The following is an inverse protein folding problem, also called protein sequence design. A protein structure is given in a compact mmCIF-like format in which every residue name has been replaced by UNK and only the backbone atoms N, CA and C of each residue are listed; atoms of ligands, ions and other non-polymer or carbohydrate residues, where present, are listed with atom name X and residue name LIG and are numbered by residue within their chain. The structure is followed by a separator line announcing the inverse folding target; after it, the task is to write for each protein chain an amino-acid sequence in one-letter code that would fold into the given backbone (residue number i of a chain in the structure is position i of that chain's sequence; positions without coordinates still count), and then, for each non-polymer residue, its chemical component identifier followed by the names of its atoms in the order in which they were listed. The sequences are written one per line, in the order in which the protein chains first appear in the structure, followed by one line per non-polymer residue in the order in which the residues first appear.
data_IF_632781455950
#
_entry.id   IF_632781455950
#
_cell.length_a   1.000
_cell.length_b   1.000
_cell.length_c   1.000
_cell.angle_alpha   90.00
_cell.angle_beta   90.00
_cell.angle_gamma   90.00
#
_symmetry.space_group_name_H-M   'P 1'
#
loop_
_entity.id
_entity.type
_entity.pdbx_description
1 polymer ?
#
# COMPACT_ATOMS: atom_id res chain seq x y z
N UNK A 1 -11.82 12.65 -7.78
CA UNK A 1 -13.19 11.79 -7.74
C UNK A 1 -12.79 10.40 -8.48
N UNK A 2 -12.23 9.64 -7.68
CA UNK A 2 -11.74 8.04 -8.70
C UNK A 2 -11.72 7.12 -7.56
N UNK A 3 -11.88 7.15 -6.39
CA UNK A 3 -11.97 6.33 -5.00
C UNK A 3 -13.29 5.77 -4.85
N UNK A 4 -14.04 6.19 -5.75
CA UNK A 4 -15.68 5.70 -5.12
C UNK A 4 -16.28 4.51 -6.39
N UNK A 5 -15.37 4.45 -6.96
CA UNK A 5 -15.96 3.56 -8.39
C UNK A 5 -15.38 1.78 -8.38
N UNK A 6 -14.57 1.31 -7.27
CA UNK A 6 -14.32 -0.22 -6.89
C UNK A 6 -15.12 -0.05 -5.87
N UNK A 7 -15.51 0.49 -4.87
CA UNK A 7 -16.13 0.46 -3.01
C UNK A 7 -17.54 0.01 -4.34
N UNK A 8 -18.56 0.52 -5.29
CA UNK A 8 -19.99 0.71 -5.70
C UNK A 8 -20.22 -0.53 -6.21
N UNK A 9 -18.94 -1.33 -6.64
CA UNK A 9 -18.86 -2.73 -7.32
C UNK A 9 -19.40 -4.03 -6.24
N UNK A 10 -18.44 -3.72 -5.20
CA UNK A 10 -18.57 -4.97 -4.08
C UNK A 10 -19.94 -4.55 -3.58
N UNK A 11 -20.60 -3.87 -3.57
CA UNK A 11 -21.61 -3.65 -2.50
C UNK A 11 -23.25 -3.82 -3.06
N UNK A 12 -23.08 -3.82 -4.83
CA UNK A 12 -24.32 -4.48 -5.48
C UNK A 12 -24.78 -5.68 -5.57
N UNK A 13 -23.52 -6.34 -5.41
CA UNK A 13 -23.81 -8.03 -5.19
C UNK A 13 -24.43 -8.83 -3.80
N UNK A 14 -24.74 -7.94 -2.69
CA UNK A 14 -25.59 -8.46 -1.86
C UNK A 14 -26.99 -8.41 -1.00
N UNK A 15 -27.94 -8.10 -2.43
CA UNK A 15 -28.78 -8.36 -2.08
C UNK A 15 -29.73 -8.62 -3.48
N UNK A 16 -30.06 -9.78 -2.92
CA UNK A 16 -31.40 -10.74 -3.56
C UNK A 16 -31.33 -11.36 -2.29
N UNK A 17 -31.64 -11.08 -1.91
CA UNK A 17 -32.23 -11.94 0.11
C UNK A 17 -34.10 -11.95 -0.66
N UNK A 18 -34.44 -12.73 -1.36
CA UNK A 18 -36.16 -13.12 -1.32
C UNK A 18 -36.40 -13.24 -0.16
N UNK A 19 -36.97 -12.32 0.45
CA UNK A 19 -37.54 -12.50 1.99
C UNK A 19 -39.03 -12.37 1.45
N UNK A 20 -39.79 -13.76 1.21
CA UNK A 20 -40.99 -13.54 1.01
C UNK A 20 -41.19 -14.06 2.32
N UNK A 21 -41.40 -13.22 3.60
CA UNK A 21 -42.47 -13.51 4.41
C UNK A 21 -43.62 -13.33 3.85
N UNK A 22 -44.62 -14.06 4.02
CA UNK A 22 -46.01 -14.62 3.75
C UNK A 22 -46.49 -13.71 5.10
N UNK A 23 -47.19 -12.86 5.58
CA UNK A 23 -47.83 -12.79 6.81
C UNK A 23 -49.31 -13.24 6.77
N UNK A 24 -49.64 -14.72 7.07
CA UNK A 24 -50.72 -14.81 6.58
C UNK A 24 -51.48 -14.55 8.23
N UNK A 25 -52.56 -13.35 8.16
CA UNK A 25 -53.88 -13.14 8.64
C UNK A 25 -54.45 -14.13 9.46
N UNK A 26 -55.02 -13.85 10.87
CA UNK A 26 -55.93 -15.19 11.00
C UNK A 26 -57.31 -14.73 10.70
N UNK A 27 -57.93 -15.76 10.32
CA UNK A 27 -59.34 -16.02 10.05
C UNK A 27 -59.82 -17.13 10.60
N UNK A 28 -60.54 -17.24 11.23
CA UNK A 28 -61.58 -18.75 11.19
C UNK A 28 -61.28 -20.21 12.18
N UNK A 29 -62.10 -20.05 12.93
CA UNK A 29 -62.64 -21.12 13.61
C UNK A 29 -63.38 -22.36 12.83
N UNK A 30 -62.32 -24.00 13.55
CA UNK A 30 -63.33 -25.07 13.21
C UNK A 30 -62.64 -25.96 13.53
N UNK A 31 -63.14 -26.80 14.81
CA UNK A 31 -62.43 -28.40 15.40
C UNK A 31 -62.67 -28.86 13.81
N UNK A 32 -62.13 -29.67 14.20
CA UNK A 32 -61.86 -31.63 13.91
C UNK A 32 -60.70 -32.06 14.40
N UNK A 33 -60.89 -33.41 15.16
CA UNK A 33 -60.45 -34.71 15.03
C UNK A 33 -60.59 -35.23 13.79
N UNK A 34 -59.42 -35.77 13.94
CA UNK A 34 -59.02 -36.93 12.18
C UNK A 34 -58.02 -36.72 12.01
N UNK A 35 -57.33 -38.25 12.67
CA UNK A 35 -56.30 -39.20 11.30
C UNK A 35 -54.66 -39.04 11.50
N UNK A 36 -54.01 -39.18 12.60
CA UNK A 36 -52.50 -39.27 12.70
C UNK A 36 -51.84 -39.94 11.68
N UNK A 37 -52.17 -40.18 10.69
CA UNK A 37 -51.57 -40.86 9.47
C UNK A 37 -50.70 -40.37 8.08
N UNK A 38 -51.49 -38.91 8.02
CA UNK A 38 -51.01 -37.98 7.06
C UNK A 38 -49.70 -36.97 7.22
N UNK A 39 -49.29 -37.01 8.74
CA UNK A 39 -49.10 -35.59 8.78
C UNK A 39 -47.23 -36.55 9.04
N UNK A 40 -46.75 -37.60 9.33
CA UNK A 40 -46.21 -38.38 9.37
C UNK A 40 -45.33 -38.39 7.93
N UNK A 41 -46.07 -38.68 7.25
CA UNK A 41 -45.66 -38.72 6.05
C UNK A 41 -45.01 -37.69 4.92
N UNK A 42 -45.94 -36.49 5.57
CA UNK A 42 -45.62 -35.19 4.51
C UNK A 42 -44.04 -34.79 5.22
N UNK A 43 -44.06 -34.86 6.93
CA UNK A 43 -42.55 -34.73 7.34
C UNK A 43 -41.33 -35.26 6.90
N UNK A 44 -41.74 -36.98 6.57
CA UNK A 44 -40.54 -37.47 5.77
C UNK A 44 -40.29 -36.68 4.77
N UNK A 45 -40.99 -36.70 3.37
CA UNK A 45 -40.78 -35.91 2.20
C UNK A 45 -40.31 -34.51 2.28
N UNK A 46 -40.82 -33.71 3.39
CA UNK A 46 -39.99 -32.31 3.22
C UNK A 46 -38.57 -32.65 3.91
N UNK A 47 -38.22 -33.46 4.76
CA UNK A 47 -37.09 -34.11 5.25
C UNK A 47 -35.88 -34.98 4.79
N UNK A 48 -36.64 -35.02 3.35
CA UNK A 48 -35.99 -35.89 2.21
C UNK A 48 -35.26 -34.59 1.09
N UNK A 49 -36.30 -33.83 0.72
CA UNK A 49 -36.47 -32.64 0.11
C UNK A 49 -35.69 -31.46 0.67
N UNK A 50 -35.47 -31.09 1.75
CA UNK A 50 -34.16 -30.52 2.72
C UNK A 50 -33.24 -30.69 2.68
N UNK A 51 -33.06 -32.39 2.61
CA UNK A 51 -31.30 -32.99 2.93
C UNK A 51 -31.35 -32.72 1.51
N UNK A 52 -31.80 -33.10 0.25
CA UNK A 52 -31.47 -32.81 -0.88
C UNK A 52 -30.94 -31.35 -1.26
N UNK A 53 -31.86 -30.01 -0.64
CA UNK A 53 -31.40 -29.01 -1.27
C UNK A 53 -30.04 -28.66 -0.37
N UNK A 54 -30.00 -29.24 1.26
CA UNK A 54 -29.09 -29.17 1.79
C UNK A 54 -27.91 -29.37 1.10
N UNK A 55 -27.54 -30.62 0.24
CA UNK A 55 -26.57 -31.12 0.03
C UNK A 55 -26.09 -30.42 -1.23
N UNK A 56 -27.15 -29.92 -2.37
CA UNK A 56 -26.92 -29.35 -3.70
C UNK A 56 -26.21 -27.98 -2.99
N UNK A 57 -26.65 -27.32 -1.84
CA UNK A 57 -25.98 -25.73 -1.92
C UNK A 57 -24.63 -25.74 -1.04
N UNK A 58 -24.30 -27.68 -0.51
CA UNK A 58 -22.69 -27.55 0.04
C UNK A 58 -21.34 -27.90 -1.38
N UNK A 59 -22.68 -28.66 -2.23
CA UNK A 59 -21.84 -28.79 -3.25
C UNK A 59 -21.80 -27.61 -4.18
N UNK A 60 -22.96 -26.62 -4.24
CA UNK A 60 -22.62 -24.94 -4.72
C UNK A 60 -21.73 -24.33 -4.12
N UNK A 61 -21.61 -24.30 -2.76
CA UNK A 61 -20.83 -23.50 -1.99
C UNK A 61 -18.83 -24.40 -1.87
N UNK A 62 -19.19 -25.35 -1.70
CA UNK A 62 -17.30 -25.98 -2.54
C UNK A 62 -17.46 -25.35 -3.72
N UNK A 63 -17.83 -25.42 -4.80
CA UNK A 63 -17.53 -24.91 -6.25
C UNK A 63 -17.32 -24.00 -6.20
N UNK A 64 -18.31 -22.96 -5.81
CA UNK A 64 -17.42 -21.76 -5.50
C UNK A 64 -16.56 -21.28 -4.83
N UNK A 65 -16.08 -22.07 -3.46
CA UNK A 65 -15.19 -21.65 -2.86
C UNK A 65 -13.53 -22.12 -3.68
N UNK A 66 -14.03 -23.13 -4.41
CA UNK A 66 -12.50 -23.21 -5.27
C UNK A 66 -12.24 -22.97 -6.66
N UNK A 67 -13.74 -22.18 -7.45
CA UNK A 67 -13.68 -21.05 -8.23
C UNK A 67 -12.99 -19.79 -8.10
N UNK A 68 -13.06 -19.47 -6.07
CA UNK A 68 -12.32 -17.89 -5.58
C UNK A 68 -11.77 -18.31 -5.42
N UNK A 69 -10.49 -19.37 -4.86
CA UNK A 69 -9.54 -20.44 -4.42
C UNK A 69 -8.57 -20.02 -5.74
N UNK A 70 -9.09 -20.21 -7.31
CA UNK A 70 -8.50 -20.56 -8.43
C UNK A 70 -8.32 -18.81 -8.80
N UNK A 71 -9.36 -18.31 -8.72
CA UNK A 71 -9.69 -16.84 -9.07
C UNK A 71 -8.28 -15.55 -7.98
N UNK A 72 -7.77 -16.50 -7.18
CA UNK A 72 -7.05 -15.70 -5.97
C UNK A 72 -6.00 -16.07 -6.44
N UNK A 73 -5.31 -17.17 -6.19
CA UNK A 73 -4.01 -17.29 -7.20
C UNK A 73 -3.72 -16.66 -8.40
N UNK A 74 -4.62 -16.89 -9.29
CA UNK A 74 -4.31 -16.14 -10.50
C UNK A 74 -3.79 -14.80 -10.32
N UNK A 75 -4.93 -13.47 -9.75
CA UNK A 75 -4.35 -12.51 -9.19
C UNK A 75 -2.94 -12.49 -8.35
N UNK A 76 -2.98 -13.35 -7.32
CA UNK A 76 -1.62 -12.96 -6.97
C UNK A 76 -0.41 -13.14 -7.96
N UNK A 77 -0.80 -14.34 -8.81
CA UNK A 77 0.53 -14.71 -9.55
C UNK A 77 0.55 -12.82 -10.64
N UNK A 78 -0.72 -12.33 -11.10
CA UNK A 78 -0.76 -11.44 -12.06
C UNK A 78 0.41 -10.24 -11.15
N UNK A 79 -0.46 -10.32 -9.57
CA UNK A 79 0.25 -8.78 -8.55
C UNK A 79 1.44 -8.98 -8.78
N UNK A 80 2.57 -10.54 -8.73
CA UNK A 80 3.51 -10.87 -8.72
C UNK A 80 4.55 -10.38 -9.80
N UNK A 81 4.17 -10.68 -11.10
CA UNK A 81 4.35 -10.34 -12.19
C UNK A 81 4.56 -9.05 -12.26
N UNK A 82 3.54 -7.94 -12.51
CA UNK A 82 3.76 -6.65 -12.10
C UNK A 82 4.64 -6.18 -11.03
N UNK A 83 4.90 -6.52 -9.68
CA UNK A 83 5.34 -6.42 -9.14
C UNK A 83 7.17 -6.72 -9.22
N UNK A 84 7.26 -7.23 -9.82
CA UNK A 84 8.87 -7.99 -10.84
C UNK A 84 9.00 -6.70 -11.62
N UNK A 85 7.85 -6.43 -12.97
CA UNK A 85 8.40 -5.73 -13.55
C UNK A 85 8.67 -4.40 -13.47
N UNK A 86 7.58 -4.07 -12.37
CA UNK A 86 8.05 -2.41 -11.50
C UNK A 86 9.31 -2.69 -10.58
N UNK A 87 9.69 -3.29 -10.64
CA UNK A 87 11.29 -3.99 -9.22
C UNK A 87 11.95 -3.66 -10.46
N UNK A 88 12.29 -4.23 -11.91
CA UNK A 88 12.96 -4.05 -12.83
C UNK A 88 13.41 -2.21 -13.08
N UNK A 89 12.31 -1.82 -13.74
CA UNK A 89 12.14 -0.55 -13.77
C UNK A 89 12.33 0.93 -12.95
N UNK A 90 12.32 -0.12 -11.90
CA UNK A 90 12.81 1.34 -10.73
C UNK A 90 14.79 0.94 -10.44
N UNK A 91 15.30 -0.36 -11.01
CA UNK A 91 16.80 -0.59 -10.94
C UNK A 91 17.27 0.18 -12.27
N UNK A 92 16.79 0.39 -13.14
CA UNK A 92 16.78 1.20 -14.73
C UNK A 92 16.62 2.22 -14.07
N UNK A 93 15.76 3.19 -13.23
CA UNK A 93 15.84 4.43 -12.87
C UNK A 93 16.62 5.00 -12.07
N UNK A 94 16.79 3.73 -10.78
CA UNK A 94 17.97 4.39 -9.89
C UNK A 94 19.76 4.29 -10.52
N UNK A 95 19.68 3.72 -11.52
CA UNK A 95 20.71 3.60 -12.25
C UNK A 95 21.33 4.63 -13.11
N UNK A 96 20.09 5.39 -13.76
CA UNK A 96 19.67 6.29 -14.42
C UNK A 96 20.22 7.98 -13.78
N UNK A 97 19.36 7.68 -12.80
CA UNK A 97 19.52 8.87 -11.87
C UNK A 97 21.11 8.95 -11.18
N UNK A 98 21.35 7.94 -10.83
CA UNK A 98 23.29 8.14 -10.38
C UNK A 98 24.07 8.36 -11.55
N UNK A 99 23.69 7.90 -12.75
CA UNK A 99 24.94 8.62 -14.32
C UNK A 99 24.70 9.85 -14.02
N UNK A 100 23.18 10.31 -14.24
CA UNK A 100 23.09 12.04 -14.49
C UNK A 100 23.66 12.50 -13.03
N UNK A 101 23.73 12.18 -12.18
CA UNK A 101 24.05 12.85 -10.95
C UNK A 101 25.55 13.10 -11.05
N UNK A 102 26.29 11.79 -11.12
CA UNK A 102 28.00 11.92 -11.37
C UNK A 102 28.26 12.91 -12.53
N UNK A 103 27.09 12.92 -13.73
CA UNK A 103 27.69 13.95 -14.33
C UNK A 103 27.37 15.25 -14.18
N UNK A 104 26.45 15.80 -13.64
CA UNK A 104 25.86 16.94 -13.12
C UNK A 104 27.01 17.65 -12.01
N UNK A 105 27.29 16.32 -10.90
CA UNK A 105 28.49 16.50 -9.99
C UNK A 105 29.77 17.27 -10.84
N UNK A 106 30.59 16.47 -11.66
CA UNK A 106 31.79 16.57 -12.77
C UNK A 106 31.28 18.50 -13.01
N UNK A 107 29.62 18.59 -13.92
CA UNK A 107 29.85 20.07 -14.42
C UNK A 107 29.75 21.33 -13.34
N UNK A 108 29.47 20.82 -12.50
CA UNK A 108 29.84 21.58 -11.37
C UNK A 108 30.98 22.15 -10.94
N UNK A 109 31.79 21.05 -11.09
CA UNK A 109 32.95 21.34 -10.20
C UNK A 109 34.33 21.89 -11.19
N UNK A 110 33.56 21.66 -12.35
CA UNK A 110 34.23 22.31 -14.11
C UNK A 110 33.52 23.76 -13.53
N UNK A 111 32.45 24.29 -13.18
CA UNK A 111 31.99 25.21 -12.85
C UNK A 111 32.62 25.65 -11.23
N UNK A 112 33.10 25.73 -10.94
CA UNK A 112 34.15 25.89 -9.60
C UNK A 112 35.29 26.29 -10.04
N UNK A 113 35.73 25.74 -10.85
CA UNK A 113 37.23 25.51 -11.66
C UNK A 113 37.39 26.95 -12.23
N UNK A 114 36.27 26.81 -12.88
CA UNK A 114 36.08 28.26 -14.11
C UNK A 114 35.87 29.62 -13.10
N UNK A 115 35.53 29.60 -12.01
CA UNK A 115 35.58 30.65 -11.08
C UNK A 115 36.95 30.94 -10.51
N UNK A 116 37.43 29.97 -10.71
CA UNK A 116 38.95 30.34 -10.02
C UNK A 116 39.73 31.24 -11.28
N UNK A 117 39.64 31.02 -12.21
CA UNK A 117 40.22 31.95 -13.65
C UNK A 117 39.77 33.12 -13.73
N UNK A 118 38.88 33.83 -12.92
CA UNK A 118 38.42 34.78 -12.96
C UNK A 118 39.17 35.97 -11.92
N UNK A 119 39.63 36.76 -12.80
CA UNK A 119 40.41 38.22 -12.48
C UNK A 119 40.07 39.10 -11.43
N UNK A 120 38.58 39.32 -11.54
CA UNK A 120 38.04 40.51 -10.43
C UNK A 120 37.36 39.80 -9.45
N UNK A 121 38.17 39.47 -8.31
CA UNK A 121 37.92 39.40 -7.22
C UNK A 121 36.41 39.37 -7.01
N UNK A 122 35.68 40.46 -6.35
CA UNK A 122 34.68 40.63 -6.26
C UNK A 122 33.14 39.93 -7.12
N UNK A 123 33.59 39.92 -8.18
CA UNK A 123 32.93 38.76 -9.15
C UNK A 123 33.30 37.56 -9.00
N UNK A 124 34.31 37.36 -8.62
CA UNK A 124 34.55 35.51 -8.47
C UNK A 124 34.02 35.27 -7.04
N UNK A 125 34.09 36.05 -5.85
CA UNK A 125 33.54 35.79 -4.75
C UNK A 125 31.78 35.63 -5.01
N UNK A 126 31.14 36.29 -5.64
CA UNK A 126 29.77 36.66 -6.04
C UNK A 126 29.02 35.14 -6.70
N UNK A 127 30.13 34.61 -7.41
CA UNK A 127 30.03 33.26 -8.77
C UNK A 127 29.76 32.45 -7.35
N UNK A 128 31.03 32.57 -6.80
CA UNK A 128 31.51 31.29 -5.51
C UNK A 128 30.14 31.41 -4.67
N UNK A 129 29.35 32.53 -3.79
CA UNK A 129 28.39 32.71 -2.91
C UNK A 129 26.99 32.21 -3.74
N UNK A 130 27.18 32.06 -4.94
CA UNK A 130 26.22 31.29 -5.73
C UNK A 130 26.21 30.19 -5.84
N UNK A 131 27.03 29.36 -5.96
CA UNK A 131 27.07 28.32 -6.25
C UNK A 131 27.75 27.18 -5.13
N UNK A 132 27.61 27.59 -4.01
CA UNK A 132 28.22 27.31 -2.60
C UNK A 132 26.42 27.44 -1.99
N UNK A 133 25.71 28.66 -2.48
CA UNK A 133 24.28 28.60 -1.72
C UNK A 133 23.27 27.89 -3.06
N UNK A 134 23.49 27.63 -3.78
CA UNK A 134 23.15 26.41 -4.52
C UNK A 134 23.24 24.81 -3.87
N UNK A 135 24.25 24.75 -4.14
CA UNK A 135 25.18 22.82 -3.57
C UNK A 135 24.52 22.95 -1.63
N UNK A 136 24.33 24.15 -1.04
CA UNK A 136 23.83 23.89 -0.02
C UNK A 136 22.45 23.61 0.50
N UNK A 137 21.32 24.40 -0.49
CA UNK A 137 20.13 23.98 -0.82
C UNK A 137 19.96 22.73 -0.81
N UNK A 138 20.67 22.27 -1.95
CA UNK A 138 20.62 20.30 -2.83
C UNK A 138 20.91 19.39 -1.56
N UNK A 139 22.29 19.87 -0.73
CA UNK A 139 22.29 19.30 0.12
C UNK A 139 21.54 18.63 1.35
N UNK A 140 20.43 20.08 1.70
CA UNK A 140 19.50 19.73 2.81
C UNK A 140 18.67 18.17 2.10
N UNK A 141 17.81 18.40 0.67
CA UNK A 141 17.52 17.24 0.36
C UNK A 141 18.07 15.97 0.23
N UNK A 142 19.32 16.04 -0.03
CA UNK A 142 19.96 14.62 -0.17
C UNK A 142 20.22 14.19 1.69
N UNK A 143 20.66 14.84 2.85
CA UNK A 143 20.44 14.19 3.91
C UNK A 143 18.99 13.86 4.19
N UNK A 144 18.18 14.66 3.93
CA UNK A 144 16.55 13.93 4.04
C UNK A 144 16.77 12.89 3.47
N UNK A 145 16.58 12.57 1.98
CA UNK A 145 16.84 11.50 1.65
C UNK A 145 17.60 10.44 2.17
N UNK A 146 18.39 10.62 2.74
CA UNK A 146 19.52 9.60 3.35
C UNK A 146 18.94 9.12 4.61
N UNK A 147 18.19 10.20 5.50
CA UNK A 147 17.91 9.60 6.49
C UNK A 147 16.10 8.61 6.31
N UNK A 148 15.45 8.83 5.21
CA UNK A 148 14.29 8.33 4.97
C UNK A 148 14.74 7.23 4.40
N UNK A 149 16.02 7.01 3.66
CA UNK A 149 16.12 5.25 3.15
C UNK A 149 16.56 4.63 4.49
N UNK A 150 17.44 5.63 5.60
CA UNK A 150 17.63 4.20 7.02
C UNK A 150 16.55 3.79 7.15
N UNK A 151 15.29 4.97 7.67
CA UNK A 151 13.84 4.37 7.88
C UNK A 151 13.13 3.40 7.44
N UNK A 152 13.55 3.55 5.44
CA UNK A 152 12.75 2.39 4.60
C UNK A 152 13.25 1.43 5.31
N UNK A 153 14.94 0.90 5.37
CA UNK A 153 15.50 -0.31 5.83
C UNK A 153 15.47 -0.52 6.72
N UNK A 154 14.98 0.08 8.38
CA UNK A 154 14.65 -0.31 9.41
C UNK A 154 13.22 -0.67 9.29
N UNK A 155 12.46 -0.05 8.51
CA UNK A 155 10.94 -0.80 8.62
C UNK A 155 10.89 -2.00 7.88
N UNK A 156 11.81 -2.45 6.71
CA UNK A 156 11.96 -3.40 5.79
C UNK A 156 12.34 -4.74 7.24
N UNK A 157 13.41 -4.68 7.74
CA UNK A 157 13.69 -5.59 8.56
C UNK A 157 12.86 -5.86 9.72
N UNK A 158 11.87 -5.29 10.30
CA UNK A 158 11.23 -5.65 10.93
C UNK A 158 9.82 -6.47 10.28
N UNK A 159 9.31 -5.49 9.14
CA UNK A 159 8.61 -6.42 8.04
C UNK A 159 8.79 -8.11 8.49
N UNK A 160 10.11 -8.69 7.98
CA UNK A 160 10.55 -9.69 7.77
C UNK A 160 10.30 -10.49 9.29
N UNK A 161 10.97 -9.74 10.30
CA UNK A 161 11.04 -10.28 11.56
C UNK A 161 9.72 -10.29 12.13
N UNK A 162 8.68 -9.54 11.76
CA UNK A 162 7.07 -9.77 11.83
C UNK A 162 6.20 -10.59 11.17
N UNK A 163 6.70 -10.72 9.82
CA UNK A 163 6.36 -12.08 9.00
C UNK A 163 6.59 -13.64 9.19
N UNK A 164 8.15 -13.47 9.73
CA UNK A 164 8.44 -14.88 10.45
C UNK A 164 7.72 -15.22 11.79
N UNK A 165 7.18 -14.49 12.33
CA UNK A 165 6.07 -14.54 13.30
C UNK A 165 4.79 -14.37 13.37
N UNK A 166 4.10 -14.92 11.73
CA UNK A 166 3.05 -14.70 11.06
C UNK A 166 2.33 -13.69 11.15
N UNK A 167 2.68 -12.36 11.82
CA UNK A 167 2.04 -10.95 11.56
C UNK A 167 2.10 -10.84 9.95
N UNK A 168 0.44 -10.46 9.88
CA UNK A 168 0.50 -9.98 8.82
C UNK A 168 0.80 -8.73 8.25
N UNK A 169 1.68 -8.58 7.60
CA UNK A 169 2.57 -7.41 6.79
C UNK A 169 2.35 -7.00 5.70
N UNK A 170 1.33 -7.44 4.96
CA UNK A 170 0.84 -6.98 3.47
C UNK A 170 0.84 -5.49 3.16
N UNK A 171 0.13 -4.47 4.19
CA UNK A 171 -0.29 -3.21 4.46
C UNK A 171 1.23 -2.45 4.53
N UNK A 172 1.93 -3.06 5.34
CA UNK A 172 3.38 -2.13 5.64
C UNK A 172 4.18 -2.65 4.52
N UNK A 173 4.26 -3.57 3.88
CA UNK A 173 4.91 -3.80 2.72
C UNK A 173 4.76 -2.64 1.19
N UNK A 174 3.47 -2.60 1.27
CA UNK A 174 2.66 -1.90 0.18
C UNK A 174 3.20 -0.55 0.68
N UNK A 175 2.85 0.11 1.59
CA UNK A 175 2.96 1.51 2.27
C UNK A 175 4.98 1.44 2.08
N UNK A 176 5.77 0.36 2.63
CA UNK A 176 7.07 1.04 1.94
C UNK A 176 7.41 1.13 1.20
N UNK A 177 6.75 0.45 0.02
CA UNK A 177 7.07 0.50 -1.74
C UNK A 177 7.04 1.83 -2.33
N UNK A 178 5.54 2.62 -1.59
CA UNK A 178 5.16 3.82 -1.81
C UNK A 178 6.09 4.78 -1.39
N UNK A 179 6.43 4.56 -0.31
CA UNK A 179 7.50 5.25 0.50
C UNK A 179 8.73 5.55 -0.96
N UNK A 180 9.40 4.40 -0.93
CA UNK A 180 10.95 4.20 -1.96
C UNK A 180 10.18 4.83 -3.34
N UNK A 181 9.06 4.35 -3.98
CA UNK A 181 8.79 5.34 -4.85
C UNK A 181 8.85 6.90 -5.07
N UNK A 182 8.23 7.11 -4.16
CA UNK A 182 8.08 8.86 -3.68
C UNK A 182 9.64 9.24 -3.32
N UNK A 183 10.82 8.47 -3.09
CA UNK A 183 12.05 8.92 -2.55
C UNK A 183 12.62 8.72 -4.64
N UNK A 184 12.63 7.97 -5.05
CA UNK A 184 12.71 7.76 -6.45
C UNK A 184 12.27 9.13 -7.29
N UNK A 185 10.89 9.33 -7.66
CA UNK A 185 10.88 10.74 -7.87
C UNK A 185 11.32 11.36 -7.29
N UNK A 186 11.57 12.13 -6.15
CA UNK A 186 12.47 13.12 -5.32
C UNK A 186 13.75 13.39 -6.15
N UNK A 187 14.68 11.77 -6.06
CA UNK A 187 15.61 12.04 -6.64
C UNK A 187 15.84 12.53 -8.19
N UNK A 188 14.76 12.06 -8.85
CA UNK A 188 14.41 12.49 -9.91
C UNK A 188 14.21 14.50 -10.22
N UNK A 189 13.60 14.97 -9.37
CA UNK A 189 12.94 16.30 -9.38
C UNK A 189 14.44 16.83 -9.25
N UNK A 190 15.34 16.43 -7.73
CA UNK A 190 16.78 17.11 -7.72
C UNK A 190 17.84 17.06 -8.51
N UNK A 191 17.83 16.15 -9.55
CA UNK A 191 18.61 15.92 -10.72
C UNK A 191 18.14 17.19 -11.79
N UNK A 192 16.79 16.99 -11.78
CA UNK A 192 16.45 18.19 -12.45
C UNK A 192 16.96 19.71 -11.86
N UNK A 193 16.52 19.84 -10.85
CA UNK A 193 17.47 21.40 -10.21
C UNK A 193 18.83 21.22 -10.44
N UNK A 194 19.71 20.36 -10.13
CA UNK A 194 20.81 20.19 -10.67
C UNK A 194 21.25 20.55 -12.08
N UNK A 195 20.45 20.06 -13.01
CA UNK A 195 20.85 20.56 -14.59
C UNK A 195 20.11 22.22 -14.68
N UNK A 196 19.46 22.39 -13.81
CA UNK A 196 19.11 24.33 -14.16
C UNK A 196 20.10 24.95 -13.48
N UNK A 197 20.41 24.21 -12.43
CA UNK A 197 21.42 25.34 -11.25
C UNK A 197 23.20 25.01 -12.46
N UNK A 198 23.32 23.96 -12.80
CA UNK A 198 24.83 23.94 -13.51
C UNK A 198 24.92 24.74 -14.85
N UNK A 199 24.13 25.45 -15.46
CA UNK A 199 23.87 25.60 -16.60
C UNK A 199 24.23 27.56 -16.30
N UNK A 200 24.04 27.79 -15.35
CA UNK A 200 24.50 29.19 -15.14
C UNK A 200 25.65 30.25 -14.29
N UNK A 201 26.68 30.52 -14.96
CA UNK A 201 27.16 31.42 -13.55
C UNK A 201 27.11 32.66 -12.92
N UNK A 202 26.09 33.18 -13.87
CA UNK A 202 26.02 34.19 -13.54
C UNK A 202 24.50 34.31 -13.19
N UNK A 203 23.69 34.91 -14.02
CA UNK A 203 21.80 34.77 -13.70
C UNK A 203 21.13 33.63 -13.99
N UNK A 204 20.42 33.16 -13.37
CA UNK A 204 19.32 32.29 -13.29
C UNK A 204 18.22 33.41 -14.03
N UNK A 205 18.05 33.27 -15.18
CA UNK A 205 16.32 33.71 -15.73
C UNK A 205 15.37 33.16 -14.82
N UNK A 206 14.04 34.69 -15.51
CA UNK A 206 13.26 34.64 -14.47
C UNK A 206 12.53 33.14 -14.89
N UNK A 207 12.12 32.71 -15.67
CA UNK A 207 11.58 31.66 -16.06
C UNK A 207 12.51 30.19 -15.58
N UNK A 208 13.64 29.99 -15.22
CA UNK A 208 14.28 29.24 -14.49
C UNK A 208 13.77 28.78 -13.06
N UNK A 209 14.14 30.38 -12.68
CA UNK A 209 13.87 30.60 -10.89
C UNK A 209 12.29 30.16 -10.95
N UNK A 210 11.27 30.40 -11.56
CA UNK A 210 10.33 30.33 -11.12
C UNK A 210 9.98 28.31 -11.62
N UNK A 211 10.73 27.62 -12.62
CA UNK A 211 10.82 26.05 -12.52
C UNK A 211 11.43 26.16 -11.08
N UNK A 212 12.47 26.21 -10.61
CA UNK A 212 13.31 26.00 -9.74
C UNK A 212 12.71 26.13 -8.47
N UNK A 213 11.49 26.73 -8.58
CA UNK A 213 10.66 27.14 -7.32
C UNK A 213 9.46 26.03 -7.51
N UNK A 214 8.99 25.50 -8.20
CA UNK A 214 8.09 24.55 -8.74
C UNK A 214 8.52 23.59 -8.47
N UNK A 215 9.91 23.10 -8.72
CA UNK A 215 10.31 21.92 -8.16
C UNK A 215 10.85 21.49 -7.21
N UNK A 216 11.46 22.44 -6.27
CA UNK A 216 11.54 22.46 -4.87
C UNK A 216 10.16 22.46 -4.23
N UNK A 217 9.30 22.81 -4.72
CA UNK A 217 7.94 22.31 -3.54
C UNK A 217 7.42 20.96 -3.97
N UNK A 218 7.66 20.51 -5.50
CA UNK A 218 7.10 18.78 -5.38
C UNK A 218 8.23 17.98 -4.77
N UNK A 219 9.33 18.33 -4.97
CA UNK A 219 10.40 18.11 -4.09
C UNK A 219 10.19 17.45 -2.34
N UNK A 220 9.64 18.73 -2.08
CA UNK A 220 9.22 18.83 -0.67
C UNK A 220 8.17 17.68 -0.42
N UNK A 221 7.15 17.72 -1.71
CA UNK A 221 5.77 17.29 -1.39
C UNK A 221 6.17 15.94 -1.68
N UNK A 222 6.71 15.04 -2.10
CA UNK A 222 7.43 13.65 -2.26
C UNK A 222 8.09 13.52 -1.24
N UNK A 223 9.08 14.48 -0.79
CA UNK A 223 9.55 13.92 0.62
C UNK A 223 8.59 13.73 1.67
N UNK A 224 7.67 14.64 1.59
CA UNK A 224 6.69 14.50 2.85
C UNK A 224 5.78 13.22 2.83
N UNK A 225 5.42 13.18 1.44
CA UNK A 225 4.61 11.62 1.14
C UNK A 225 5.33 10.81 1.66
N UNK A 226 6.69 10.46 1.31
CA UNK A 226 7.37 9.00 1.59
C UNK A 226 7.73 9.04 3.00
N UNK A 227 7.23 10.11 3.59
CA UNK A 227 7.95 10.08 4.99
C UNK A 227 6.79 9.26 5.87
N UNK A 228 5.29 10.07 5.35
CA UNK A 228 4.59 9.42 5.76
C UNK A 228 4.04 8.35 5.30
N UNK A 229 3.81 8.07 4.34
CA UNK A 229 4.09 6.33 4.17
C UNK A 229 4.62 5.30 4.96
N UNK A 230 6.23 5.96 5.11
CA UNK A 230 6.62 5.23 6.49
C UNK A 230 6.55 5.18 7.64
N UNK A 231 5.71 6.22 8.00
CA UNK A 231 5.16 6.38 9.07
C UNK A 231 3.83 5.28 9.56
N UNK A 232 2.91 5.56 8.07
CA UNK A 232 1.83 4.70 8.18
C UNK A 232 2.11 2.88 7.73
N UNK A 233 2.95 2.73 7.67
CA UNK A 233 3.82 1.29 7.40
C UNK A 233 4.16 0.89 8.96
N UNK A 234 4.68 1.38 9.86
CA UNK A 234 4.67 1.27 11.04
C UNK A 234 4.02 1.45 11.80
N UNK A 235 2.48 1.93 11.69
CA UNK A 235 1.11 1.90 12.28
C UNK A 235 1.05 0.84 11.96
N UNK A 236 1.01 0.61 10.82
CA UNK A 236 -0.11 -0.75 10.21
C UNK A 236 0.87 -1.97 10.63
N UNK A 237 1.81 -1.81 10.69
CA UNK A 237 2.91 -3.30 11.54
C UNK A 237 2.46 -3.34 13.02
N UNK A 238 2.43 -2.22 13.84
CA UNK A 238 1.84 -1.82 15.13
C UNK A 238 0.47 -2.58 15.18
N UNK A 239 -0.92 -1.94 14.40
CA UNK A 239 -2.07 -2.79 14.69
C UNK A 239 -2.20 -3.98 14.57
N UNK A 240 -1.30 -4.49 13.24
CA UNK A 240 -0.85 -6.03 12.83
C UNK A 240 -0.64 -6.57 14.21
N UNK A 241 0.29 -6.38 14.78
CA UNK A 241 0.95 -7.25 16.18
C UNK A 241 -0.23 -7.13 17.04
N UNK A 242 -0.66 -5.99 17.12
CA UNK A 242 -1.87 -5.86 18.13
C UNK A 242 -3.21 -7.25 18.26
N UNK A 243 -3.75 -7.27 17.02
CA UNK A 243 -4.01 -8.20 16.43
C UNK A 243 -4.05 -9.91 16.66
N UNK A 244 -2.69 -9.57 16.09
CA UNK A 244 -1.73 -11.38 16.13
C UNK A 244 -2.31 -11.61 18.08
N UNK A 245 -1.85 -10.20 18.60
CA UNK A 245 -1.78 -10.83 20.47
C UNK A 245 -3.18 -11.35 20.90
N UNK A 246 -4.45 -10.45 20.15
CA UNK A 246 -5.50 -10.63 20.66
C UNK A 246 -6.21 -11.65 20.30
N UNK A 247 -5.67 -12.50 19.18
CA UNK A 247 -6.24 -14.04 18.30
C UNK A 247 -5.44 -14.98 19.36
N UNK A 248 -4.31 -14.71 19.79
CA UNK A 248 -3.59 -15.55 20.53
C UNK A 248 -4.08 -15.78 22.07
N UNK A 249 -4.52 -14.71 22.62
CA UNK A 249 -5.11 -14.36 23.68
C UNK A 249 -6.82 -15.26 23.59
N UNK A 250 -7.68 -15.10 22.67
CA UNK A 250 -8.96 -15.76 22.77
C UNK A 250 -8.36 -17.20 22.14
N UNK A 251 -7.37 -17.86 21.75
CA UNK A 251 -7.65 -19.20 21.46
C UNK A 251 -6.42 -19.96 22.65
N UNK A 252 -6.25 -19.27 23.45
CA UNK A 252 -5.72 -19.58 24.75
C UNK A 252 -6.89 -19.68 25.46
N UNK A 253 -8.03 -18.86 25.99
CA UNK A 253 -9.19 -19.26 26.36
C UNK A 253 -9.93 -20.29 26.18
N UNK A 254 -10.10 -20.60 24.69
CA UNK A 254 -11.00 -22.24 24.28
C UNK A 254 -10.29 -23.14 24.56
N UNK A 255 -9.17 -23.20 24.59
CA UNK A 255 -8.45 -24.55 25.14
C UNK A 255 -8.79 -24.68 26.84
N UNK A 256 -8.91 -23.52 27.69
CA UNK A 256 -9.08 -23.95 28.89
C UNK A 256 -10.16 -24.02 29.46
N UNK A 257 -11.14 -24.07 28.64
CA UNK A 257 -12.56 -24.01 28.59
C UNK A 257 -13.24 -25.70 28.12
N UNK A 258 -12.81 -25.87 27.14
CA UNK A 258 -12.68 -27.55 26.90
C UNK A 258 -11.82 -28.61 27.54
N UNK A 259 -10.76 -28.09 28.17
CA UNK A 259 -10.38 -29.24 29.33
C UNK A 259 -11.34 -29.59 30.38
N UNK A 260 -11.82 -28.52 30.93
CA UNK A 260 -12.59 -28.28 32.26
C UNK A 260 -14.23 -28.99 32.16
N UNK A 261 -14.25 -29.42 30.79
CA UNK A 261 -15.81 -29.91 30.83
C UNK A 261 -15.72 -31.41 30.63
N UNK A 262 -14.65 -32.09 30.40
CA UNK A 262 -14.57 -33.21 30.60
C UNK A 262 -13.86 -34.40 31.24
N UNK A 263 -13.57 -33.58 32.79
CA UNK A 263 -13.35 -33.64 34.02
C UNK A 263 -14.40 -33.76 34.78
N UNK A 264 -16.02 -32.91 34.85
CA UNK A 264 -16.86 -33.58 35.62
C UNK A 264 -17.64 -34.71 35.47
#
# INVERSE_FOLDING_TARGET
MKKYLSLFLVLMMLTIVDINSAKAEETGSTSNSGSGSSVSEQIKIRRAEFESKMKELKAKREAAREALGAKREEVKEEIEKKREEIKLKREEIKTEIEIKREELKQKMQNLRESIKEEKDKVKAQIKENRIIGRENALRVFDNVIARLNLLKEKVSAQIIKLEAKGVDTIEAESLTAEAETKLDAAKAKIIEINALLAVSTNEISAENKTKLKTLRDETQVLIKDARNALKDAIKSLRDAVKAKREAMKSETTETNETENETTN
#
